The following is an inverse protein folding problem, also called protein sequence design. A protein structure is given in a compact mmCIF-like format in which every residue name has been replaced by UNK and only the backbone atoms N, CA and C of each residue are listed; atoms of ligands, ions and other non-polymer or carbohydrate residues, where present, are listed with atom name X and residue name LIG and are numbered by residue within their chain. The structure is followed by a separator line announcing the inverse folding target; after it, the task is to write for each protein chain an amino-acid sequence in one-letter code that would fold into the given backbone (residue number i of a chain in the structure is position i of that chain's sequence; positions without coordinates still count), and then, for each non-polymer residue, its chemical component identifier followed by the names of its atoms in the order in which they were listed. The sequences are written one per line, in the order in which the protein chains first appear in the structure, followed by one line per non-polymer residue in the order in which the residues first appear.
data_IF_586050495573
#
_entry.id   IF_586050495573
#
_cell.length_a   1.000
_cell.length_b   1.000
_cell.length_c   1.000
_cell.angle_alpha   90.00
_cell.angle_beta   90.00
_cell.angle_gamma   90.00
#
_symmetry.space_group_name_H-M   'P 1'
#
loop_
_entity.id
_entity.type
_entity.pdbx_description
1 polymer ?
#
# COMPACT_ATOMS: atom_id res chain seq x y z
N UNK A 1 -5.26 13.13 12.38
CA UNK A 1 -4.42 14.19 11.12
C UNK A 1 -3.95 13.35 10.52
N UNK A 2 -4.23 13.71 9.27
CA UNK A 2 -3.12 12.99 8.27
C UNK A 2 -2.44 13.61 7.57
N UNK A 3 -1.27 13.22 7.24
CA UNK A 3 0.03 13.43 6.48
C UNK A 3 0.07 13.32 4.78
N UNK A 4 0.01 13.93 4.20
CA UNK A 4 0.51 13.70 3.07
C UNK A 4 1.67 14.13 2.24
N UNK A 5 2.84 13.84 1.82
CA UNK A 5 3.92 14.12 1.39
C UNK A 5 4.79 13.33 -0.15
N UNK A 6 4.74 13.80 -0.65
CA UNK A 6 5.46 13.53 -1.87
C UNK A 6 6.74 14.17 -2.98
N UNK A 7 7.47 13.86 -3.16
CA UNK A 7 8.79 13.81 -3.73
C UNK A 7 8.76 14.26 -4.87
N UNK A 8 8.58 15.78 -5.96
CA UNK A 8 8.65 15.86 -6.73
C UNK A 8 9.30 17.65 -6.84
N UNK A 9 10.65 17.04 -7.24
CA UNK A 9 11.58 18.58 -6.82
C UNK A 9 11.13 19.40 -7.85
N UNK A 10 11.28 19.23 -9.39
CA UNK A 10 10.93 19.94 -10.68
C UNK A 10 9.39 20.21 -10.58
N UNK A 11 8.18 20.08 -9.57
CA UNK A 11 7.33 21.01 -9.97
C UNK A 11 6.95 22.00 -9.58
N UNK A 12 6.49 22.51 -10.48
CA UNK A 12 6.20 24.15 -9.87
C UNK A 12 4.99 24.51 -8.93
N UNK A 13 3.95 23.56 -9.13
CA UNK A 13 2.86 23.45 -8.41
C UNK A 13 2.24 22.01 -8.13
N UNK A 14 2.06 21.67 -6.45
CA UNK A 14 0.81 20.70 -6.41
C UNK A 14 -0.06 21.01 -5.66
N UNK A 15 -1.07 20.10 -5.79
CA UNK A 15 -2.18 20.13 -5.06
C UNK A 15 -2.57 18.59 -4.25
N UNK A 16 -3.11 18.54 -3.43
CA UNK A 16 -3.43 16.79 -2.82
C UNK A 16 -5.35 17.58 -3.30
N UNK A 17 -5.69 16.12 -4.29
CA UNK A 17 -7.32 16.17 -3.99
C UNK A 17 -7.95 15.12 -3.47
N UNK A 18 -8.58 15.23 -2.26
CA UNK A 18 -9.12 14.83 -1.19
C UNK A 18 -10.50 15.07 -0.91
N UNK A 19 -11.07 14.17 -0.31
CA UNK A 19 -12.55 14.81 0.06
C UNK A 19 -13.38 15.95 -0.89
N UNK A 20 -13.05 15.62 -2.33
CA UNK A 20 -14.06 16.31 -3.07
C UNK A 20 -13.23 17.64 -2.95
N UNK A 21 -11.95 18.05 -2.31
CA UNK A 21 -11.82 19.42 -2.46
C UNK A 21 -10.16 19.18 -3.30
N UNK A 22 -9.69 19.96 -3.70
CA UNK A 22 -8.19 20.35 -4.28
C UNK A 22 -7.58 21.78 -3.26
N UNK A 23 -6.66 21.27 -2.91
CA UNK A 23 -5.79 21.56 -1.69
C UNK A 23 -4.63 21.89 -2.25
N UNK A 24 -4.06 23.10 -2.34
CA UNK A 24 -2.20 23.31 -2.67
C UNK A 24 -1.35 22.91 -1.61
N UNK A 25 -0.42 22.10 -1.75
CA UNK A 25 0.71 21.90 -1.11
C UNK A 25 1.60 23.01 -1.21
N UNK A 26 2.76 22.66 0.34
CA UNK A 26 3.73 23.64 0.50
C UNK A 26 4.93 22.57 0.25
N UNK A 27 5.93 23.59 -0.64
CA UNK A 27 7.28 23.16 -1.28
C UNK A 27 7.93 22.82 0.05
N UNK A 28 8.58 22.14 0.46
CA UNK A 28 9.98 22.16 1.06
C UNK A 28 11.33 22.40 0.65
N UNK A 29 12.31 22.43 1.48
CA UNK A 29 13.13 22.70 0.56
C UNK A 29 14.21 21.75 0.29
N UNK A 30 13.72 19.79 0.64
CA UNK A 30 14.64 19.39 0.03
C UNK A 30 14.02 18.11 -1.29
N UNK A 31 12.80 19.30 -2.17
CA UNK A 31 12.02 19.14 -3.36
C UNK A 31 10.90 18.12 -2.76
N UNK A 32 10.31 18.12 -1.55
CA UNK A 32 9.09 17.66 -1.16
C UNK A 32 8.13 18.73 -1.05
N UNK A 33 6.85 17.86 -1.13
CA UNK A 33 5.83 18.70 -1.35
C UNK A 33 5.24 18.44 0.49
N UNK A 34 4.49 19.08 0.97
CA UNK A 34 3.88 18.74 2.26
C UNK A 34 2.18 19.72 2.18
N UNK A 35 1.71 18.65 2.87
CA UNK A 35 0.13 19.23 3.46
C UNK A 35 -0.50 18.30 4.63
N UNK A 36 -0.77 19.03 5.52
CA UNK A 36 -1.24 18.49 6.92
C UNK A 36 -2.78 18.68 6.99
N UNK A 37 -3.41 17.52 7.39
CA UNK A 37 -5.23 17.55 7.16
C UNK A 37 -5.76 17.05 8.52
N UNK A 38 -6.95 18.08 8.71
CA UNK A 38 -7.76 17.11 10.41
C UNK A 38 -9.05 16.69 9.43
N UNK A 39 -9.70 16.01 10.26
CA UNK A 39 -11.37 15.75 10.04
C UNK A 39 -11.54 15.30 8.53
N UNK A 40 -10.48 14.57 8.19
CA UNK A 40 -11.20 13.80 6.98
C UNK A 40 -11.73 12.96 7.09
N UNK A 41 -12.45 12.94 6.66
CA UNK A 41 -14.12 11.77 6.27
C UNK A 41 -13.33 10.41 5.71
N UNK A 42 -13.80 8.64 6.35
CA UNK A 42 -13.41 8.05 5.64
C UNK A 42 -14.31 7.24 5.07
N UNK A 43 -13.87 6.28 3.89
CA UNK A 43 -12.56 6.05 3.28
C UNK A 43 -11.69 7.50 2.83
N UNK A 44 -10.66 7.56 3.11
CA UNK A 44 -9.56 8.84 2.97
C UNK A 44 -9.22 8.66 1.22
N UNK A 45 -9.38 8.60 0.31
CA UNK A 45 -9.49 8.88 -0.74
C UNK A 45 -8.75 10.03 -1.49
N UNK A 46 -7.41 9.88 -2.15
CA UNK A 46 -6.83 10.99 -2.13
C UNK A 46 -6.03 10.68 -3.63
N UNK A 47 -5.15 11.71 -4.53
CA UNK A 47 -4.30 12.09 -5.28
C UNK A 47 -3.73 13.50 -5.76
N UNK A 48 -2.91 13.19 -6.33
CA UNK A 48 -2.24 14.77 -6.57
C UNK A 48 -2.20 14.90 -7.89
N UNK A 49 -2.70 16.68 -7.86
CA UNK A 49 -2.27 17.24 -9.09
C UNK A 49 -1.19 17.97 -9.15
N UNK A 50 -0.73 17.74 -10.40
CA UNK A 50 0.93 18.10 -10.10
C UNK A 50 0.86 19.35 -11.73
N UNK A 51 1.32 20.23 -11.85
CA UNK A 51 1.78 21.32 -12.88
C UNK A 51 0.27 21.38 -13.20
N UNK A 52 -1.00 21.28 -12.67
CA UNK A 52 -2.57 21.26 -13.33
C UNK A 52 -2.90 20.27 -13.95
N UNK A 53 -2.15 19.35 -13.97
CA UNK A 53 -2.39 17.82 -14.62
C UNK A 53 -2.93 16.51 -13.55
N UNK A 54 -3.86 16.00 -13.91
CA UNK A 54 -3.92 14.62 -12.95
C UNK A 54 -5.71 15.06 -13.00
N UNK A 55 -5.81 14.40 -11.32
CA UNK A 55 -5.16 13.74 -10.64
C UNK A 55 -4.76 12.13 -10.93
N UNK A 56 -2.91 12.01 -10.33
CA UNK A 56 -2.57 10.90 -10.38
C UNK A 56 -2.30 9.76 -9.21
N UNK A 57 -2.53 8.75 -9.13
CA UNK A 57 -1.85 8.26 -7.72
C UNK A 57 -0.72 8.76 -6.90
N UNK A 58 -0.73 8.13 -5.98
CA UNK A 58 0.24 8.10 -5.08
C UNK A 58 1.28 7.42 -5.44
N UNK A 59 2.80 7.21 -6.07
CA UNK A 59 3.64 6.81 -5.80
C UNK A 59 3.93 5.52 -4.94
N UNK A 60 3.81 6.23 -3.79
CA UNK A 60 3.94 5.47 -2.70
C UNK A 60 2.62 5.45 -1.90
N UNK A 61 1.70 5.02 -2.42
CA UNK A 61 0.20 4.49 -2.43
C UNK A 61 0.52 2.98 -1.50
N UNK A 62 -0.11 2.83 -0.71
CA UNK A 62 -0.42 1.77 0.41
C UNK A 62 -1.44 1.03 -0.12
N UNK A 63 -2.16 1.18 -0.34
CA UNK A 63 -3.73 0.64 -1.03
C UNK A 63 -4.34 0.93 -1.87
N UNK A 64 -4.23 0.80 -3.24
CA UNK A 64 -5.32 0.94 -4.74
C UNK A 64 -6.47 0.22 -5.22
N UNK A 65 -7.58 0.71 -4.43
CA UNK A 65 -8.98 0.01 -4.26
C UNK A 65 -9.50 -0.22 -5.75
N UNK A 66 -9.29 1.34 -6.61
CA UNK A 66 -9.81 1.46 -7.87
C UNK A 66 -8.73 1.37 -9.19
N UNK A 67 -7.50 0.36 -8.30
CA UNK A 67 -6.88 0.17 -9.67
C UNK A 67 -5.49 0.82 -9.92
N UNK A 68 -3.95 0.86 -10.79
CA UNK A 68 -3.48 1.74 -10.62
C UNK A 68 -3.32 3.22 -11.13
N UNK A 69 -4.38 2.93 -11.90
CA UNK A 69 -4.95 4.85 -12.23
C UNK A 69 -5.56 5.22 -10.89
N UNK A 70 -6.25 4.88 -10.33
CA UNK A 70 -7.18 4.76 -9.28
C UNK A 70 -7.08 6.28 -8.61
N UNK A 71 -7.52 6.74 -7.23
CA UNK A 71 -7.33 6.96 -6.50
C UNK A 71 -6.46 6.53 -4.94
N UNK A 72 -5.62 7.00 -4.85
CA UNK A 72 -5.03 5.85 -3.77
C UNK A 72 -6.02 6.20 -2.49
N UNK A 73 -5.76 5.20 -1.35
CA UNK A 73 -6.23 5.17 -0.06
C UNK A 73 -5.40 5.65 1.06
N UNK A 74 -5.65 6.33 2.23
CA UNK A 74 -5.29 6.18 3.09
C UNK A 74 -4.70 4.97 3.73
N UNK A 75 -4.00 4.32 4.08
CA UNK A 75 -4.00 2.58 5.29
C UNK A 75 -3.85 3.36 6.23
N UNK A 76 -4.46 2.46 7.69
CA UNK A 76 -4.08 2.09 8.72
C UNK A 76 -3.80 0.61 8.92
N UNK A 77 -2.51 0.53 9.90
CA UNK A 77 -2.46 -0.27 10.49
C UNK A 77 -2.88 -0.73 11.63
N UNK A 78 -4.11 -1.24 11.64
CA UNK A 78 -4.84 -1.74 12.18
C UNK A 78 -5.50 -2.64 13.00
N UNK A 79 -4.17 -4.01 12.40
CA UNK A 79 -4.57 -4.97 12.04
C UNK A 79 -3.79 -5.60 13.69
N UNK A 80 -4.70 -6.29 14.41
CA UNK A 80 -3.98 -6.66 15.82
C UNK A 80 -3.12 -7.99 15.12
N UNK A 81 -1.81 -8.00 15.07
CA UNK A 81 -1.23 -9.39 15.07
C UNK A 81 -1.31 -10.36 15.83
N UNK A 82 -1.39 -11.69 15.61
CA UNK A 82 -1.47 -13.07 16.63
C UNK A 82 -0.57 -13.88 16.93
N UNK A 83 0.82 -13.53 15.64
CA UNK A 83 2.08 -14.18 15.76
C UNK A 83 3.19 -13.64 16.55
N UNK A 84 2.81 -13.24 17.56
CA UNK A 84 3.58 -12.41 18.29
C UNK A 84 4.81 -13.25 18.70
N UNK A 85 6.24 -13.30 18.49
CA UNK A 85 6.71 -14.63 18.93
C UNK A 85 7.28 -15.07 18.31
N UNK A 86 6.50 -16.03 16.85
CA UNK A 86 7.30 -16.46 15.47
C UNK A 86 8.36 -15.96 15.51
N UNK A 87 9.34 -17.17 14.94
CA UNK A 87 10.52 -17.03 14.47
C UNK A 87 10.86 -17.91 13.13
N UNK A 88 11.06 -17.46 12.39
CA UNK A 88 11.32 -17.60 10.71
C UNK A 88 12.74 -19.11 10.71
N UNK A 89 12.22 -19.74 10.46
CA UNK A 89 13.57 -20.71 9.97
C UNK A 89 14.41 -20.27 9.29
N UNK A 90 15.88 -20.81 9.53
CA UNK A 90 17.11 -19.98 8.94
C UNK A 90 17.40 -20.24 7.43
N UNK A 91 17.56 -19.49 6.80
CA UNK A 91 17.68 -19.52 4.87
C UNK A 91 17.90 -20.57 4.67
N UNK A 92 19.21 -20.80 5.42
CA UNK A 92 20.30 -22.12 4.89
C UNK A 92 19.42 -23.53 5.28
N UNK A 93 18.56 -23.60 5.51
CA UNK A 93 17.62 -24.96 5.91
C UNK A 93 16.14 -24.03 4.86
N UNK A 94 16.26 -23.26 4.44
CA UNK A 94 15.12 -23.25 3.67
C UNK A 94 14.88 -23.92 2.35
N UNK A 95 13.31 -25.08 2.97
CA UNK A 95 12.62 -25.61 1.39
C UNK A 95 11.71 -24.39 0.99
N UNK A 96 12.02 -23.78 -0.09
CA UNK A 96 10.97 -22.92 -0.48
C UNK A 96 9.90 -23.18 -1.35
N UNK A 97 8.95 -22.80 -1.19
CA UNK A 97 7.52 -23.31 -2.47
C UNK A 97 7.59 -21.85 -3.03
N UNK A 98 7.47 -21.70 -4.36
CA UNK A 98 6.96 -19.99 -4.77
C UNK A 98 5.45 -20.42 -5.46
N UNK A 99 4.52 -20.02 -5.00
CA UNK A 99 3.68 -19.92 -5.52
C UNK A 99 2.89 -18.35 -6.10
N UNK A 100 2.06 -18.27 -6.93
CA UNK A 100 1.13 -17.04 -7.70
C UNK A 100 0.37 -17.04 -6.91
N UNK A 101 -0.26 -16.11 -6.23
CA UNK A 101 -1.87 -15.82 -5.23
C UNK A 101 -3.05 -15.92 -6.27
N UNK A 102 -2.74 -15.49 -7.88
CA UNK A 102 -3.61 -15.43 -8.82
C UNK A 102 -4.29 -16.31 -9.20
N UNK A 103 -3.47 -17.92 -8.89
CA UNK A 103 -4.04 -19.18 -9.45
C UNK A 103 -3.63 -20.24 -8.99
N UNK A 104 -2.93 -19.94 -7.27
CA UNK A 104 -2.54 -21.18 -6.45
C UNK A 104 -3.96 -21.50 -6.10
N UNK A 105 -4.62 -20.99 -5.71
CA UNK A 105 -6.27 -21.22 -5.65
C UNK A 105 -7.58 -21.05 -6.77
N UNK A 106 -8.54 -21.33 -6.96
CA UNK A 106 -9.54 -20.83 -7.50
C UNK A 106 -10.00 -19.56 -7.28
N UNK A 107 -10.40 -19.58 -6.20
CA UNK A 107 -10.25 -17.74 -5.85
C UNK A 107 -9.25 -16.13 -6.03
N UNK A 108 -8.10 -16.83 -6.15
CA UNK A 108 -7.30 -15.98 -6.57
C UNK A 108 -6.87 -15.33 -5.59
N UNK A 109 -7.22 -15.51 -4.34
CA UNK A 109 -6.80 -14.25 -3.29
C UNK A 109 -5.89 -14.98 -2.34
N UNK A 110 -5.40 -14.26 -1.27
CA UNK A 110 -4.44 -14.50 0.19
C UNK A 110 -5.54 -15.22 0.62
N UNK A 111 -7.15 -15.03 1.16
CA UNK A 111 -7.58 -15.48 1.67
C UNK A 111 -7.73 -17.35 1.48
N UNK A 112 -8.24 -17.38 0.06
CA UNK A 112 -7.76 -18.77 -1.09
C UNK A 112 -6.54 -19.42 -0.63
N UNK A 113 -5.45 -18.91 -0.75
CA UNK A 113 -4.34 -19.17 -0.32
C UNK A 113 -3.90 -19.39 0.98
N UNK A 114 -4.45 -19.07 2.08
CA UNK A 114 -4.57 -19.52 3.77
C UNK A 114 -5.06 -20.95 4.18
N UNK A 115 -6.28 -21.08 2.86
CA UNK A 115 -6.99 -22.17 3.18
C UNK A 115 -5.93 -23.80 2.52
N UNK A 116 -4.79 -23.41 2.01
CA UNK A 116 -4.23 -24.22 2.34
C UNK A 116 -2.54 -24.30 2.83
N UNK A 117 -2.11 -23.36 3.95
CA UNK A 117 -1.59 -23.25 4.40
C UNK A 117 -1.32 -24.47 5.36
N UNK A 118 -1.39 -25.10 5.70
CA UNK A 118 -1.50 -26.39 6.65
C UNK A 118 -1.28 -27.35 5.68
N UNK A 119 -1.81 -27.67 4.62
CA UNK A 119 -1.28 -28.67 3.66
C UNK A 119 0.24 -28.28 3.07
N UNK A 120 0.58 -27.19 2.97
CA UNK A 120 1.85 -26.92 2.62
C UNK A 120 2.96 -26.87 4.08
N UNK A 121 3.10 -26.78 5.01
CA UNK A 121 3.47 -27.14 6.52
C UNK A 121 3.60 -28.48 6.56
N UNK A 122 2.48 -29.63 6.06
CA UNK A 122 2.59 -30.92 6.16
C UNK A 122 3.77 -31.64 5.33
N UNK A 123 3.85 -30.69 4.08
CA UNK A 123 4.35 -31.02 2.91
C UNK A 123 5.79 -30.79 2.93
N UNK A 124 6.64 -30.54 3.95
CA UNK A 124 7.44 -29.61 4.27
C UNK A 124 8.00 -28.58 4.14
N UNK A 125 7.61 -27.58 3.29
CA UNK A 125 7.78 -26.25 2.78
C UNK A 125 7.64 -25.40 3.95
N UNK A 126 8.64 -24.70 4.04
CA UNK A 126 9.49 -23.70 5.55
C UNK A 126 9.39 -22.24 5.19
N UNK A 127 9.46 -21.70 3.94
CA UNK A 127 9.25 -20.36 3.50
C UNK A 127 8.39 -20.77 1.79
N UNK A 128 7.65 -19.47 1.89
CA UNK A 128 6.80 -18.97 0.95
C UNK A 128 7.27 -18.13 -0.24
N UNK A 129 7.92 -18.23 -1.24
CA UNK A 129 8.08 -16.90 -2.00
C UNK A 129 6.61 -16.77 -2.81
N UNK A 130 6.40 -15.00 -2.84
CA UNK A 130 5.45 -14.54 -3.59
C UNK A 130 5.24 -13.85 -5.22
#
# INVERSE_FOLDING_TARGET
MTRFRIWAPEARKIAICVNGKELPMRRESDGFWRIELKNLEQPIMYAYKIDGKGPFPDPASQFQPEGVHGRSQVWSDDYSWQDRGWQAPELKNAIIYELHIGTFSPQGTYTGAMQKLEHLAQLGVTHLEL
#
